data_IF_982528127320
#
_entry.id   IF_982528127320
#
_cell.length_a   1.000
_cell.length_b   1.000
_cell.length_c   1.000
_cell.angle_alpha   90.00
_cell.angle_beta   90.00
_cell.angle_gamma   90.00
#
_symmetry.space_group_name_H-M   'P 1'
#
loop_
_entity.id
_entity.type
_entity.pdbx_description
1 polymer ?
#
# COMPACT_ATOMS: atom_id res chain seq x y z
N UNK A 1 -13.46 -16.59 6.03
CA UNK A 1 -13.75 -17.60 6.60
C UNK A 1 -12.47 -18.42 7.39
N UNK A 2 -12.02 -18.28 8.20
CA UNK A 2 -10.33 -18.80 8.64
C UNK A 2 -9.74 -20.45 8.37
N UNK A 3 -11.09 -21.34 7.95
CA UNK A 3 -10.95 -23.17 7.85
C UNK A 3 -11.23 -23.06 6.38
N UNK A 4 -11.83 -21.56 5.15
CA UNK A 4 -12.21 -21.89 3.84
C UNK A 4 -10.52 -21.23 3.27
N UNK A 5 -9.64 -21.33 3.54
CA UNK A 5 -8.26 -21.08 3.36
C UNK A 5 -7.63 -22.59 2.56
N UNK A 6 -6.97 -22.36 1.69
CA UNK A 6 -5.86 -23.60 1.16
C UNK A 6 -5.06 -24.47 2.12
N UNK A 7 -4.65 -23.27 2.63
CA UNK A 7 -3.56 -23.91 3.56
C UNK A 7 -4.25 -23.95 5.56
N UNK A 8 -5.34 -24.10 5.14
CA UNK A 8 -5.84 -23.91 7.09
C UNK A 8 -6.04 -25.42 7.37
N UNK A 9 -6.10 -25.82 8.79
CA UNK A 9 -6.31 -26.78 9.25
C UNK A 9 -8.38 -27.36 9.65
N UNK A 10 -8.26 -28.73 9.42
CA UNK A 10 -9.73 -29.16 9.34
C UNK A 10 -10.22 -28.33 10.55
N UNK A 11 -11.60 -27.49 10.32
CA UNK A 11 -12.65 -27.27 11.32
C UNK A 11 -12.54 -27.87 12.85
N UNK A 12 -12.92 -28.08 13.88
CA UNK A 12 -13.26 -28.74 15.01
C UNK A 12 -14.79 -29.39 14.76
N UNK A 13 -15.13 -30.54 15.61
CA UNK A 13 -16.40 -31.17 15.35
C UNK A 13 -17.76 -30.46 15.37
N UNK A 14 -18.81 -30.41 14.75
CA UNK A 14 -19.72 -29.61 15.03
C UNK A 14 -19.35 -28.42 14.36
N UNK A 15 -18.50 -27.64 13.74
CA UNK A 15 -18.39 -26.01 13.02
C UNK A 15 -18.50 -26.32 11.75
N UNK A 16 -19.86 -26.61 10.69
CA UNK A 16 -20.42 -25.97 9.48
C UNK A 16 -19.65 -24.77 9.03
N UNK A 17 -18.59 -25.10 8.03
CA UNK A 17 -18.01 -23.90 7.33
C UNK A 17 -18.75 -24.02 5.81
N UNK A 18 -20.06 -23.17 6.00
CA UNK A 18 -20.55 -22.39 4.58
C UNK A 18 -19.34 -21.96 4.00
N UNK A 19 -19.62 -23.02 2.77
CA UNK A 19 -18.48 -22.91 1.47
C UNK A 19 -19.27 -21.40 0.99
N UNK A 20 -18.59 -20.38 1.07
CA UNK A 20 -19.43 -19.29 0.36
C UNK A 20 -18.95 -19.70 -1.20
N UNK A 21 -20.06 -18.94 -1.98
CA UNK A 21 -19.85 -19.76 -3.56
C UNK A 21 -18.61 -18.73 -4.21
N UNK A 22 -17.70 -19.65 -3.82
CA UNK A 22 -16.16 -19.09 -4.30
C UNK A 22 -16.92 -19.49 -6.22
N UNK A 23 -16.83 -18.47 -6.74
CA UNK A 23 -17.17 -18.43 -7.90
C UNK A 23 -16.29 -19.41 -8.70
N UNK A 24 -16.80 -20.34 -9.34
CA UNK A 24 -15.67 -21.99 -9.39
C UNK A 24 -16.63 -22.87 -10.09
N UNK A 25 -18.17 -22.58 -10.66
CA UNK A 25 -18.74 -23.68 -11.38
C UNK A 25 -17.90 -24.13 -12.37
N UNK A 26 -17.22 -25.10 -11.99
CA UNK A 26 -16.78 -26.29 -12.86
C UNK A 26 -17.90 -26.48 -13.20
N UNK A 27 -18.41 -26.73 -14.51
CA UNK A 27 -19.40 -27.40 -14.95
C UNK A 27 -20.26 -26.33 -16.40
N UNK A 28 -19.42 -25.85 -17.44
CA UNK A 28 -19.94 -25.47 -18.41
C UNK A 28 -18.65 -25.49 -19.43
N UNK A 29 -19.32 -26.90 -20.63
CA UNK A 29 -18.46 -27.34 -21.51
C UNK A 29 -17.75 -25.91 -22.18
N UNK A 30 -16.72 -25.61 -22.37
CA UNK A 30 -16.00 -24.67 -23.09
C UNK A 30 -16.07 -25.14 -24.55
N UNK A 31 -17.27 -24.20 -25.79
CA UNK A 31 -16.89 -23.84 -26.97
C UNK A 31 -16.70 -22.67 -27.41
N UNK A 32 -15.65 -21.84 -28.06
CA UNK A 32 -16.07 -21.14 -28.68
C UNK A 32 -15.22 -19.52 -27.93
N UNK A 33 -14.62 -19.06 -28.42
CA UNK A 33 -14.04 -17.42 -28.29
C UNK A 33 -14.93 -16.79 -27.76
N UNK A 34 -14.42 -16.59 -26.29
CA UNK A 34 -14.37 -14.94 -26.02
C UNK A 34 -14.62 -15.00 -24.36
N UNK A 35 -13.44 -14.48 -23.56
CA UNK A 35 -13.26 -14.62 -22.21
C UNK A 35 -14.86 -14.44 -21.91
N UNK A 36 -15.07 -15.40 -20.83
CA UNK A 36 -16.76 -15.31 -19.96
C UNK A 36 -17.00 -14.32 -19.64
N UNK A 37 -18.28 -13.37 -20.54
CA UNK A 37 -18.99 -12.04 -19.62
C UNK A 37 -19.76 -13.30 -18.77
N UNK A 38 -19.66 -12.78 -17.68
CA UNK A 38 -20.14 -13.02 -16.66
C UNK A 38 -21.75 -12.40 -16.42
N UNK A 39 -22.39 -13.24 -17.15
CA UNK A 39 -24.09 -12.48 -17.18
C UNK A 39 -24.40 -12.65 -15.82
N UNK A 40 -24.69 -11.40 -15.13
CA UNK A 40 -25.48 -11.77 -13.66
C UNK A 40 -27.35 -11.88 -14.34
N UNK A 41 -27.63 -12.36 -13.89
CA UNK A 41 -29.65 -12.15 -14.15
C UNK A 41 -29.93 -10.90 -12.99
N UNK A 42 -29.75 -10.25 -14.01
CA UNK A 42 -30.78 -8.73 -13.51
C UNK A 42 -32.17 -9.04 -13.73
N UNK A 43 -33.33 -8.85 -12.94
CA UNK A 43 -34.44 -8.37 -13.17
C UNK A 43 -34.77 -7.27 -13.60
N UNK A 44 -34.79 -7.11 -14.84
CA UNK A 44 -34.99 -5.55 -15.96
C UNK A 44 -35.99 -4.54 -14.92
N UNK A 45 -36.97 -5.05 -14.54
CA UNK A 45 -37.93 -4.52 -13.23
C UNK A 45 -37.67 -3.59 -12.52
N UNK A 46 -36.59 -4.17 -11.57
CA UNK A 46 -35.23 -3.91 -10.71
C UNK A 46 -34.21 -3.19 -10.99
N UNK A 47 -33.94 -3.09 -12.36
CA UNK A 47 -32.05 -2.73 -12.67
C UNK A 47 -32.13 -1.80 -14.00
N UNK A 48 -33.47 -1.70 -14.84
CA UNK A 48 -33.47 -0.97 -16.03
C UNK A 48 -33.70 0.63 -15.30
N UNK A 49 -33.24 1.64 -16.06
CA UNK A 49 -33.37 2.89 -15.96
C UNK A 49 -34.69 3.46 -15.96
N UNK A 50 -35.13 3.69 -14.69
CA UNK A 50 -36.55 4.67 -15.09
C UNK A 50 -36.79 5.80 -15.69
N UNK A 51 -37.07 5.82 -16.57
CA UNK A 51 -37.65 7.63 -17.82
C UNK A 51 -38.33 8.46 -16.91
N UNK A 52 -37.35 8.89 -15.76
CA UNK A 52 -37.67 9.83 -14.97
C UNK A 52 -37.93 11.25 -16.06
N UNK A 53 -38.74 12.68 -15.45
CA UNK A 53 -39.08 13.78 -15.96
C UNK A 53 -37.79 14.21 -15.64
N UNK A 54 -37.71 15.57 -16.74
CA UNK A 54 -36.79 16.66 -16.10
C UNK A 54 -37.07 17.29 -15.42
N UNK A 55 -38.23 17.58 -14.98
CA UNK A 55 -38.41 18.18 -13.32
C UNK A 55 -37.82 17.40 -12.24
N UNK A 56 -38.22 16.40 -12.06
CA UNK A 56 -37.85 15.36 -11.61
C UNK A 56 -36.01 15.48 -11.12
N UNK A 57 -35.47 15.57 -12.24
CA UNK A 57 -34.26 15.29 -12.45
C UNK A 57 -33.65 16.93 -11.81
N UNK A 58 -34.35 17.99 -12.37
CA UNK A 58 -33.52 19.63 -11.15
C UNK A 58 -34.23 19.46 -9.90
N UNK A 59 -35.50 18.93 -9.08
CA UNK A 59 -36.17 18.64 -7.69
C UNK A 59 -34.62 17.98 -7.40
N UNK A 60 -34.04 17.10 -7.96
CA UNK A 60 -33.09 15.67 -7.68
C UNK A 60 -31.89 16.52 -7.73
N UNK A 61 -31.20 17.39 -8.24
CA UNK A 61 -30.49 17.88 -8.41
C UNK A 61 -30.26 19.09 -7.02
N UNK A 62 -31.12 19.85 -7.31
CA UNK A 62 -31.61 20.59 -5.70
C UNK A 62 -31.62 19.82 -4.04
N UNK A 63 -31.91 18.72 -4.14
CA UNK A 63 -32.06 18.09 -3.19
C UNK A 63 -30.21 16.95 -2.74
N UNK A 64 -29.70 16.98 -3.98
CA UNK A 64 -28.25 16.74 -4.07
C UNK A 64 -27.30 18.06 -3.17
N UNK A 65 -27.70 19.14 -4.18
CA UNK A 65 -26.91 20.40 -3.32
C UNK A 65 -26.95 20.89 -2.19
N UNK A 66 -28.51 20.84 -1.74
CA UNK A 66 -29.05 21.02 -0.54
C UNK A 66 -28.30 19.95 0.78
N UNK A 67 -28.05 18.52 0.88
CA UNK A 67 -27.62 18.26 1.59
C UNK A 67 -26.44 17.99 2.14
N UNK A 68 -25.58 19.20 1.27
CA UNK A 68 -24.35 19.34 1.88
C UNK A 68 -23.26 18.13 1.80
N UNK A 69 -22.00 18.77 2.56
CA UNK A 69 -20.24 18.09 2.30
C UNK A 69 -20.27 16.83 2.59
N UNK A 70 -21.28 15.85 2.94
CA UNK A 70 -20.99 14.36 3.42
C UNK A 70 -19.64 13.69 2.99
N UNK A 71 -19.64 14.29 1.35
CA UNK A 71 -18.31 13.79 0.42
C UNK A 71 -17.40 14.62 0.14
N UNK A 72 -17.64 15.55 0.86
CA UNK A 72 -16.84 17.11 0.57
C UNK A 72 -15.35 17.11 0.69
N UNK A 73 -15.14 15.85 1.39
CA UNK A 73 -13.66 15.62 2.06
C UNK A 73 -13.29 14.15 1.11
N UNK A 74 -14.47 13.46 0.16
CA UNK A 74 -14.23 11.90 -0.08
C UNK A 74 -13.12 12.11 -0.87
N UNK A 75 -11.85 11.73 -1.04
CA UNK A 75 -10.49 11.73 -1.82
C UNK A 75 -9.88 12.94 -1.69
N UNK A 76 -10.28 13.84 -0.56
CA UNK A 76 -9.13 14.50 -0.79
C UNK A 76 -7.64 14.12 0.16
N UNK A 77 -7.85 13.01 1.00
CA UNK A 77 -7.06 12.34 1.31
C UNK A 77 -5.92 11.75 0.60
N UNK A 78 -6.39 11.46 -0.52
CA UNK A 78 -4.81 11.04 -1.03
C UNK A 78 -4.53 12.47 -1.55
N UNK A 79 -5.52 13.44 -2.11
CA UNK A 79 -4.59 14.74 -2.38
C UNK A 79 -3.76 15.16 -1.63
N UNK A 80 -4.38 15.12 -0.15
CA UNK A 80 -3.80 16.00 0.40
C UNK A 80 -1.87 15.07 1.08
N UNK A 81 -2.16 13.96 0.83
CA UNK A 81 -1.25 12.30 1.14
C UNK A 81 -0.03 13.12 0.01
N UNK A 82 -0.63 13.38 -1.36
CA UNK A 82 0.22 13.74 -2.74
C UNK A 82 0.93 14.95 -2.43
N UNK A 83 -0.01 15.74 -1.97
CA UNK A 83 0.53 17.49 -1.56
C UNK A 83 1.78 17.22 -0.43
N UNK A 84 1.41 16.52 0.59
CA UNK A 84 2.38 16.37 1.74
C UNK A 84 4.11 15.57 1.60
N UNK A 85 3.99 14.71 0.19
CA UNK A 85 5.21 14.00 -0.44
C UNK A 85 5.65 15.42 -1.68
N UNK A 86 5.16 15.70 -2.16
CA UNK A 86 5.45 16.69 -3.09
C UNK A 86 6.59 17.68 -2.09
N UNK A 87 5.88 18.44 -1.38
CA UNK A 87 6.29 19.54 -0.02
C UNK A 87 7.68 19.02 0.08
N UNK A 88 7.60 17.64 1.34
CA UNK A 88 8.91 17.24 1.17
C UNK A 88 9.74 16.96 0.17
N UNK A 89 9.40 16.00 -0.51
CA UNK A 89 10.49 16.35 -1.92
C UNK A 89 10.95 17.69 -2.38
N UNK A 90 10.20 19.02 -2.71
CA UNK A 90 10.44 19.88 -2.84
C UNK A 90 11.27 20.90 -1.47
N UNK A 91 11.46 20.01 -0.03
CA UNK A 91 12.37 20.37 0.89
C UNK A 91 13.36 20.30 0.93
N UNK A 92 13.95 18.51 0.25
CA UNK A 92 14.41 18.11 0.17
C UNK A 92 15.73 18.53 -0.70
N UNK A 93 14.65 18.76 -2.12
CA UNK A 93 15.83 19.70 -2.98
C UNK A 93 16.35 20.53 -2.46
N UNK A 94 15.38 21.49 -1.44
CA UNK A 94 16.26 22.79 -1.30
C UNK A 94 17.29 22.40 -0.63
N UNK A 95 17.02 21.43 0.29
CA UNK A 95 18.20 21.62 1.08
C UNK A 95 19.31 21.05 0.56
N UNK A 96 19.62 19.85 -0.63
CA UNK A 96 20.27 19.71 -1.03
C UNK A 96 21.41 20.65 -2.17
N UNK A 97 20.20 21.44 -2.81
CA UNK A 97 20.57 22.49 -3.57
C UNK A 97 21.68 23.66 -2.38
N UNK A 98 20.79 23.58 -1.11
CA UNK A 98 21.69 24.56 -0.40
C UNK A 98 23.03 24.23 0.10
N UNK A 99 23.30 22.40 0.34
CA UNK A 99 24.40 21.76 0.38
C UNK A 99 25.27 22.13 -1.18
N UNK A 100 25.06 22.01 -1.94
CA UNK A 100 25.29 22.27 -3.00
C UNK A 100 25.79 23.70 -3.34
N UNK A 101 25.37 24.57 -2.73
CA UNK A 101 25.88 25.87 -2.38
C UNK A 101 26.63 26.03 -1.29
N UNK A 102 27.70 25.20 -0.50
CA UNK A 102 28.02 25.41 0.53
C UNK A 102 27.47 26.15 1.84
N UNK A 103 26.15 25.58 1.60
CA UNK A 103 25.28 25.90 3.03
C UNK A 103 26.07 24.91 4.14
N UNK A 104 26.33 25.20 5.21
CA UNK A 104 26.27 24.31 6.76
C UNK A 104 24.67 23.76 7.19
N UNK A 105 24.60 22.25 6.83
CA UNK A 105 23.66 21.33 7.07
C UNK A 105 22.90 21.62 8.51
N UNK A 106 21.78 22.35 8.52
CA UNK A 106 21.18 22.63 10.06
C UNK A 106 20.82 21.46 10.55
N UNK A 107 21.40 21.37 11.75
CA UNK A 107 20.69 20.04 12.55
C UNK A 107 19.95 19.94 13.38
N UNK A 108 19.35 21.32 13.19
CA UNK A 108 17.76 21.79 14.00
C UNK A 108 16.83 21.10 13.08
N UNK A 109 16.58 20.17 12.59
CA UNK A 109 15.97 19.66 12.25
C UNK A 109 14.18 19.28 12.80
N UNK A 110 12.94 20.10 12.64
CA UNK A 110 12.02 20.19 13.61
C UNK A 110 11.99 18.49 13.53
N UNK A 111 11.52 17.83 14.87
CA UNK A 111 11.50 16.54 14.85
C UNK A 111 10.37 16.06 14.18
N UNK A 112 10.68 14.48 13.32
CA UNK A 112 9.48 14.15 12.68
C UNK A 112 8.72 13.37 13.42
N UNK A 113 6.92 13.95 13.70
CA UNK A 113 6.40 12.56 14.55
C UNK A 113 6.63 11.23 13.86
N UNK A 114 6.59 10.49 15.64
CA UNK A 114 7.27 9.16 15.45
C UNK A 114 6.53 7.74 14.64
N UNK A 115 5.44 8.35 14.40
CA UNK A 115 4.91 7.86 13.07
C UNK A 115 4.64 7.14 11.88
N UNK A 116 5.87 8.65 11.09
CA UNK A 116 6.17 8.59 9.78
C UNK A 116 7.56 7.93 9.74
N UNK A 117 7.14 7.05 8.85
CA UNK A 117 7.84 6.46 8.12
C UNK A 117 9.58 5.54 8.95
N UNK A 118 9.53 5.34 9.90
CA UNK A 118 10.46 4.42 10.55
C UNK A 118 10.09 3.40 9.98
N UNK A 119 10.73 2.49 9.08
CA UNK A 119 10.38 0.54 9.15
C UNK A 119 10.66 0.18 10.55
N UNK A 120 9.74 -0.29 11.26
CA UNK A 120 9.35 -1.10 12.42
C UNK A 120 10.38 -2.28 12.84
N UNK A 121 12.09 -1.62 13.00
CA UNK A 121 12.63 -2.88 12.67
C UNK A 121 13.81 -2.31 13.27
N UNK A 122 14.95 -2.96 13.68
CA UNK A 122 15.92 -2.92 15.36
C UNK A 122 17.04 -2.83 14.35
N UNK A 123 17.31 -2.46 12.57
CA UNK A 123 18.08 -3.04 11.94
C UNK A 123 19.22 -1.72 12.03
N UNK A 124 18.97 -0.44 12.85
CA UNK A 124 19.74 0.47 13.14
C UNK A 124 20.11 0.25 14.36
N UNK A 125 19.97 -0.27 15.62
CA UNK A 125 20.13 -0.58 16.80
C UNK A 125 21.38 -1.44 17.03
N UNK A 126 22.24 -1.13 17.83
CA UNK A 126 22.92 -2.34 18.07
C UNK A 126 22.60 -2.91 19.14
N UNK A 127 23.56 -4.23 19.10
CA UNK A 127 22.73 -5.37 20.19
C UNK A 127 22.61 -5.05 21.34
N UNK A 128 23.59 -3.91 22.30
CA UNK A 128 23.56 -3.65 23.56
C UNK A 128 22.35 -2.67 23.82
N UNK A 129 21.85 -2.10 23.08
CA UNK A 129 20.67 -1.27 23.16
C UNK A 129 19.45 -1.81 22.76
N UNK A 130 19.53 -2.91 22.96
CA UNK A 130 18.25 -3.56 22.42
C UNK A 130 17.39 -3.73 23.38
N UNK A 131 16.50 -3.58 23.85
CA UNK A 131 15.37 -3.47 24.52
C UNK A 131 15.44 -4.98 25.30
N UNK A 132 15.46 -5.48 26.72
CA UNK A 132 16.01 -6.38 27.59
C UNK A 132 15.32 -7.47 27.16
N UNK A 133 13.89 -7.14 26.76
CA UNK A 133 12.73 -8.42 26.36
C UNK A 133 13.22 -8.87 24.73
N UNK A 134 13.52 -8.15 23.90
CA UNK A 134 14.23 -8.42 22.75
C UNK A 134 15.34 -9.52 22.93
N UNK A 135 16.27 -8.74 23.72
CA UNK A 135 17.46 -9.72 23.98
C UNK A 135 17.36 -10.87 24.90
N UNK A 136 16.16 -11.25 25.18
CA UNK A 136 16.40 -12.25 26.15
C UNK A 136 15.38 -13.44 25.45
N UNK A 137 14.91 -13.38 24.21
CA UNK A 137 14.60 -14.28 23.32
C UNK A 137 14.92 -14.30 22.07
N UNK A 138 15.55 -15.61 22.06
CA UNK A 138 16.38 -16.03 20.51
C UNK A 138 16.10 -16.04 19.32
N UNK A 139 14.66 -16.11 19.06
CA UNK A 139 14.12 -15.45 17.62
C UNK A 139 13.89 -14.21 17.20
N UNK A 140 14.11 -13.32 18.64
CA UNK A 140 14.04 -12.04 18.29
C UNK A 140 15.51 -11.34 18.06
N UNK A 141 16.42 -12.15 18.44
CA UNK A 141 17.66 -11.69 18.48
C UNK A 141 17.95 -12.30 16.86
N UNK A 142 17.95 -13.37 16.74
CA UNK A 142 17.99 -13.68 15.01
C UNK A 142 17.17 -12.72 14.02
N UNK A 143 15.53 -12.60 14.43
CA UNK A 143 15.09 -11.33 13.33
C UNK A 143 15.97 -10.14 13.50
N UNK A 144 16.25 -9.34 14.61
CA UNK A 144 17.23 -8.56 14.22
C UNK A 144 18.46 -8.06 13.75
N UNK A 145 19.13 -9.70 13.88
CA UNK A 145 20.62 -9.82 13.37
C UNK A 145 20.15 -9.85 11.45
N UNK A 146 19.08 -10.89 11.00
CA UNK A 146 18.43 -10.71 9.73
C UNK A 146 18.44 -8.95 9.62
N UNK A 147 17.26 -8.40 9.90
CA UNK A 147 17.21 -6.97 9.69
C UNK A 147 18.42 -5.97 9.38
N UNK A 148 19.88 -6.46 9.84
CA UNK A 148 20.84 -5.33 10.15
C UNK A 148 21.69 -5.84 9.04
N UNK A 149 21.54 -7.31 8.65
CA UNK A 149 21.96 -7.72 7.10
C UNK A 149 21.27 -7.38 6.01
N UNK A 150 20.17 -7.39 5.71
CA UNK A 150 19.04 -6.94 4.92
C UNK A 150 19.68 -4.94 4.41
N UNK A 151 19.56 -4.61 5.82
CA UNK A 151 20.15 -2.76 5.76
C UNK A 151 21.31 -2.61 5.23
N UNK A 152 22.43 -3.73 5.56
CA UNK A 152 23.68 -3.67 4.67
C UNK A 152 23.73 -4.28 3.40
N UNK A 153 23.16 -4.80 2.89
CA UNK A 153 22.77 -5.30 1.54
C UNK A 153 22.36 -4.09 1.05
N UNK A 154 20.95 -3.34 1.47
CA UNK A 154 20.27 -2.81 1.22
C UNK A 154 21.48 -1.39 0.42
N UNK A 155 22.00 -0.86 1.70
CA UNK A 155 22.69 0.46 1.55
C UNK A 155 23.81 0.12 0.57
N UNK A 156 24.58 -1.18 0.14
CA UNK A 156 25.52 -1.43 -0.83
C UNK A 156 24.55 -1.64 -2.59
N UNK A 157 23.66 -1.96 -1.99
CA UNK A 157 23.04 -1.71 -3.71
C UNK A 157 22.80 -0.21 -3.92
N UNK A 158 22.01 0.04 -2.66
CA UNK A 158 22.36 1.95 -2.90
C UNK A 158 23.29 2.78 -3.40
N UNK A 159 24.43 2.16 -3.02
CA UNK A 159 25.89 2.76 -3.25
C UNK A 159 26.24 2.80 -4.56
N UNK A 160 25.70 1.42 -4.77
CA UNK A 160 26.20 0.75 -6.10
C UNK A 160 25.20 1.36 -6.83
N UNK A 161 24.00 1.64 -7.27
CA UNK A 161 23.14 2.42 -7.97
C UNK A 161 23.02 3.77 -7.87
N UNK A 162 23.84 4.38 -6.95
CA UNK A 162 24.30 5.46 -7.08
C UNK A 162 25.62 6.07 -7.93
N UNK A 163 26.91 5.06 -7.44
CA UNK A 163 28.00 4.89 -8.54
C UNK A 163 27.78 4.76 -10.09
N UNK A 164 26.72 3.93 -10.53
CA UNK A 164 26.17 3.83 -11.88
C UNK A 164 25.08 4.92 -12.29
N UNK A 165 24.60 5.28 -11.21
CA UNK A 165 23.97 6.54 -12.03
C UNK A 165 24.53 8.01 -12.26
N UNK A 166 25.71 8.22 -11.90
CA UNK A 166 26.94 8.87 -11.99
C UNK A 166 27.65 8.91 -13.08
N UNK A 167 27.75 7.64 -13.46
CA UNK A 167 28.30 6.93 -14.53
C UNK A 167 27.49 6.88 -15.65
N UNK A 168 26.15 7.45 -15.66
CA UNK A 168 25.26 7.57 -16.56
C UNK A 168 25.16 5.88 -17.04
N UNK A 169 25.24 4.93 -16.18
CA UNK A 169 24.98 3.47 -17.09
C UNK A 169 23.15 2.85 -15.99
N UNK A 170 22.68 1.77 -16.55
CA UNK A 170 21.88 1.37 -16.04
C UNK A 170 21.84 0.38 -14.44
N UNK A 171 20.91 0.87 -13.86
CA UNK A 171 21.13 0.50 -12.24
C UNK A 171 20.11 -0.72 -11.65
N UNK A 172 18.91 -0.63 -12.82
CA UNK A 172 17.26 -1.31 -12.71
C UNK A 172 17.90 -2.45 -12.36
N UNK A 173 19.03 -3.31 -12.77
CA UNK A 173 19.21 -4.79 -12.14
C UNK A 173 19.37 -5.01 -10.98
N UNK A 174 19.86 -4.14 -10.08
CA UNK A 174 20.21 -4.24 -8.66
C UNK A 174 19.29 -4.18 -7.77
N UNK A 175 17.69 -4.00 -8.40
CA UNK A 175 16.78 -4.15 -7.77
C UNK A 175 15.55 -5.06 -8.39
N UNK A 176 15.77 -6.33 -7.95
CA UNK A 176 14.81 -7.46 -8.33
C UNK A 176 13.48 -6.77 -8.93
N UNK A 177 13.06 -6.57 -9.80
CA UNK A 177 11.47 -6.49 -10.08
C UNK A 177 10.62 -7.47 -9.14
N UNK A 178 9.77 -7.28 -8.24
CA UNK A 178 9.15 -8.19 -7.98
C UNK A 178 7.96 -8.57 -8.65
N UNK A 179 7.67 -9.94 -9.82
CA UNK A 179 7.22 -10.13 -10.67
C UNK A 179 5.18 -10.57 -9.30
N UNK A 180 4.37 -9.73 -9.96
CA UNK A 180 3.01 -10.06 -9.16
C UNK A 180 2.94 -11.24 -10.57
#
# INVERSE_FOLDING_TARGET
>A
MVYGQANAASPPEGVVVPTAPINGSTNTPSSGENPEQLYMNFDPRIHWPHNRSNEWYKLKMEEIKARGGRKANFGKAAQRMRQQRLEAERRTEKEMWAIEQGASVSTNKQPQPWSHHRHMDFGDVPQEELPAYVRKNPEWMHATAWMRENREQNLRRNREAAALRAAGLPWEHLFPRSGR
#
